data_IF_746805898047
#
_entry.id   IF_746805898047
#
_cell.length_a   1.000
_cell.length_b   1.000
_cell.length_c   1.000
_cell.angle_alpha   90.00
_cell.angle_beta   90.00
_cell.angle_gamma   90.00
#
_symmetry.space_group_name_H-M   'P 1'
#
loop_
_entity.id
_entity.type
_entity.pdbx_description
1 polymer ?
#
# COMPACT_ATOMS: atom_id res chain seq x y z
N UNK A 1 19.30 26.17 83.42
CA UNK A 1 20.07 24.75 83.37
C UNK A 1 18.30 24.46 83.05
N UNK A 2 17.68 23.69 81.78
CA UNK A 2 16.93 22.70 81.42
C UNK A 2 17.01 22.69 79.83
N UNK A 3 17.37 21.67 79.62
CA UNK A 3 16.98 21.53 78.02
C UNK A 3 16.18 20.44 77.53
N UNK A 4 14.88 20.67 76.78
CA UNK A 4 13.53 20.63 75.91
C UNK A 4 14.28 19.66 74.96
N UNK A 5 14.34 18.28 75.20
CA UNK A 5 14.72 17.43 73.79
C UNK A 5 13.46 17.10 72.69
N UNK A 6 13.84 17.99 71.47
CA UNK A 6 12.73 17.32 70.36
C UNK A 6 13.35 16.94 69.46
N UNK A 7 13.75 15.76 69.23
CA UNK A 7 13.75 14.99 68.05
C UNK A 7 12.78 15.03 67.05
N UNK A 8 13.05 15.54 65.95
CA UNK A 8 12.61 15.51 64.67
C UNK A 8 13.49 14.53 63.01
N UNK A 9 13.30 13.92 63.08
CA UNK A 9 13.55 13.34 61.62
C UNK A 9 14.16 13.94 60.73
N UNK A 10 15.02 13.04 60.41
CA UNK A 10 15.65 12.87 58.79
C UNK A 10 14.26 12.48 57.64
N UNK A 11 14.67 13.40 56.76
CA UNK A 11 13.80 13.68 55.59
C UNK A 11 14.74 13.23 55.16
N UNK A 12 13.99 11.98 54.09
CA UNK A 12 14.65 10.82 53.28
C UNK A 12 14.63 11.79 51.51
N UNK A 13 15.76 12.39 51.17
CA UNK A 13 16.12 12.90 50.01
C UNK A 13 16.11 11.35 49.28
N UNK A 14 14.52 12.05 48.56
CA UNK A 14 14.54 10.78 47.50
C UNK A 14 14.51 11.25 45.82
N UNK A 15 15.82 10.85 45.55
CA UNK A 15 16.33 10.78 43.84
C UNK A 15 15.08 10.19 42.98
N UNK A 16 14.52 11.61 42.57
CA UNK A 16 13.49 11.50 41.68
C UNK A 16 14.43 11.15 39.87
N UNK A 17 14.42 9.60 40.04
CA UNK A 17 14.67 9.19 38.65
C UNK A 17 14.69 10.30 37.81
N UNK A 18 15.95 10.76 36.99
CA UNK A 18 15.64 11.50 35.87
C UNK A 18 15.34 10.33 34.45
N UNK A 19 14.17 10.08 34.26
CA UNK A 19 13.94 9.10 32.74
C UNK A 19 14.33 10.34 31.43
N UNK A 20 15.36 9.43 31.08
CA UNK A 20 15.82 9.78 29.76
C UNK A 20 14.95 9.64 28.62
N UNK A 21 14.33 10.67 28.28
CA UNK A 21 13.42 10.60 26.71
C UNK A 21 14.06 9.53 25.85
N UNK A 22 13.90 8.13 26.05
CA UNK A 22 13.60 7.42 25.12
C UNK A 22 12.87 7.83 24.04
N UNK A 23 12.72 8.92 23.27
CA UNK A 23 11.82 8.75 21.76
C UNK A 23 12.91 7.80 21.10
N UNK A 24 12.21 6.42 20.97
CA UNK A 24 12.67 5.59 20.31
C UNK A 24 11.70 6.22 18.89
N UNK A 25 12.57 6.88 18.52
CA UNK A 25 12.69 6.86 16.73
C UNK A 25 12.72 5.44 16.58
N UNK A 26 11.49 4.99 16.29
CA UNK A 26 10.63 3.76 15.60
C UNK A 26 11.76 4.52 13.98
N UNK A 27 12.67 4.09 13.88
CA UNK A 27 13.35 4.01 12.41
C UNK A 27 12.21 2.79 11.64
N UNK A 28 11.43 3.29 11.14
CA UNK A 28 9.91 2.99 10.21
C UNK A 28 10.84 2.33 9.33
N UNK A 29 11.09 0.60 9.69
CA UNK A 29 11.44 0.29 8.60
C UNK A 29 9.95 0.26 7.77
N UNK A 30 10.25 0.91 6.42
CA UNK A 30 9.08 0.53 5.96
C UNK A 30 8.64 -0.67 5.52
N UNK A 31 7.38 -0.88 6.28
CA UNK A 31 6.44 -2.20 6.45
C UNK A 31 6.71 -2.50 4.96
N UNK A 32 6.98 -3.56 4.45
CA UNK A 32 6.49 -4.10 2.76
C UNK A 32 5.33 -4.53 3.38
N UNK A 33 4.48 -3.23 2.74
CA UNK A 33 3.19 -3.39 2.56
C UNK A 33 2.81 -4.16 2.02
N UNK A 34 1.97 -5.72 2.12
CA UNK A 34 1.50 -6.79 1.15
C UNK A 34 0.93 -6.23 0.18
N UNK A 35 1.65 -6.10 -0.90
CA UNK A 35 1.20 -5.03 -1.97
C UNK A 35 -0.29 -6.30 -2.48
N UNK A 36 -1.16 -5.83 -2.89
CA UNK A 36 -2.34 -6.33 -3.55
C UNK A 36 -2.09 -6.40 -5.56
N UNK A 37 -2.57 -7.14 -6.02
CA UNK A 37 -2.86 -7.36 -7.17
C UNK A 37 -3.90 -6.23 -7.74
N UNK A 38 -3.79 -6.22 -8.60
CA UNK A 38 -5.19 -5.05 -9.25
C UNK A 38 -5.99 -5.58 -9.97
N UNK A 39 -7.49 -5.33 -10.06
CA UNK A 39 -8.67 -6.18 -10.67
C UNK A 39 -8.64 -5.28 -12.14
N UNK A 40 -8.30 -6.47 -12.98
CA UNK A 40 -8.21 -6.01 -14.62
C UNK A 40 -9.78 -6.34 -14.94
N UNK A 41 -10.45 -5.04 -15.38
CA UNK A 41 -11.50 -5.08 -16.21
C UNK A 41 -11.86 -4.48 -17.44
N UNK A 42 -11.77 -5.37 -18.25
CA UNK A 42 -11.63 -5.12 -19.97
C UNK A 42 -13.20 -4.52 -20.18
N UNK A 43 -14.36 -4.93 -19.53
CA UNK A 43 -15.79 -4.14 -20.52
C UNK A 43 -16.57 -5.65 -20.61
N UNK A 44 -17.77 -5.19 -21.31
CA UNK A 44 -18.50 -6.37 -21.66
C UNK A 44 -17.85 -7.26 -22.46
N UNK A 45 -18.38 -8.17 -23.44
CA UNK A 45 -17.86 -8.44 -24.58
C UNK A 45 -18.36 -8.53 -25.40
N UNK A 46 -17.55 -8.02 -26.88
CA UNK A 46 -18.27 -7.69 -27.94
C UNK A 46 -17.95 -8.80 -29.04
N UNK A 47 -19.24 -8.78 -30.07
CA UNK A 47 -19.63 -9.66 -31.19
C UNK A 47 -19.82 -8.50 -32.10
N UNK A 48 -18.76 -8.69 -33.08
CA UNK A 48 -18.09 -8.06 -34.51
C UNK A 48 -17.96 -8.34 -35.90
N UNK A 49 -18.64 -8.18 -36.75
CA UNK A 49 -18.52 -8.64 -38.00
C UNK A 49 -16.71 -8.57 -38.29
N UNK A 50 -16.35 -9.69 -38.98
CA UNK A 50 -15.04 -10.17 -39.30
C UNK A 50 -14.56 -8.78 -40.17
N UNK A 51 -12.82 -8.31 -39.80
CA UNK A 51 -12.60 -6.92 -40.51
C UNK A 51 -12.98 -5.89 -39.41
N UNK A 52 -13.63 -5.99 -38.85
CA UNK A 52 -13.86 -4.85 -37.50
C UNK A 52 -12.50 -4.58 -36.68
N UNK A 53 -12.75 -3.22 -36.75
CA UNK A 53 -11.53 -2.84 -35.69
C UNK A 53 -12.22 -2.52 -34.01
N UNK A 54 -11.71 -3.58 -33.10
CA UNK A 54 -12.26 -3.54 -31.70
C UNK A 54 -11.22 -2.84 -30.98
N UNK A 55 -12.05 -1.87 -30.42
CA UNK A 55 -11.11 -0.93 -28.78
C UNK A 55 -11.21 -1.93 -27.84
N UNK A 56 -9.86 -2.57 -27.20
CA UNK A 56 -10.06 -2.67 -26.04
C UNK A 56 -9.95 -1.89 -25.21
N UNK A 57 -10.90 -1.61 -23.84
CA UNK A 57 -10.39 -0.40 -22.71
C UNK A 57 -10.66 -1.20 -21.03
N UNK A 58 -8.99 -0.41 -20.50
CA UNK A 58 -8.74 -1.09 -19.29
C UNK A 58 -8.93 -0.34 -18.28
N UNK A 59 -9.41 1.16 -19.02
CA UNK A 59 -9.92 2.15 -17.48
C UNK A 59 -9.95 2.12 -16.32
N UNK A 60 -11.37 1.16 -16.14
CA UNK A 60 -11.85 0.76 -15.07
C UNK A 60 -11.43 -0.36 -14.28
N UNK A 61 -9.93 -0.87 -14.68
CA UNK A 61 -8.93 -1.72 -13.85
C UNK A 61 -9.15 -0.80 -12.51
N UNK A 62 -9.20 -1.46 -11.21
CA UNK A 62 -8.73 -0.82 -9.97
C UNK A 62 -7.91 -1.51 -9.06
N UNK A 63 -6.81 -0.94 -8.86
CA UNK A 63 -6.08 -1.22 -7.92
C UNK A 63 -6.11 -1.23 -6.14
N UNK A 64 -6.30 -1.67 -5.46
CA UNK A 64 -6.85 -1.27 -3.73
C UNK A 64 -6.09 -0.46 -2.92
N UNK A 65 -4.86 -0.42 -3.58
CA UNK A 65 -3.19 -0.15 -2.45
C UNK A 65 -3.24 1.65 -3.46
N UNK A 66 -4.12 1.59 -4.75
CA UNK A 66 -3.80 3.05 -5.36
C UNK A 66 -2.80 3.01 -6.25
N UNK A 67 -2.28 2.37 -6.39
CA UNK A 67 -1.02 1.85 -7.55
C UNK A 67 -1.35 2.23 -8.26
N UNK A 68 -0.43 2.39 -9.65
CA UNK A 68 -0.35 2.94 -11.34
C UNK A 68 -0.64 1.67 -11.36
N UNK A 69 -1.42 1.32 -12.38
CA UNK A 69 -1.39 -0.05 -13.53
C UNK A 69 -1.27 0.16 -14.77
N UNK A 70 -0.57 -1.02 -15.14
CA UNK A 70 -0.05 -0.47 -16.12
C UNK A 70 -0.68 -2.10 -17.28
N UNK A 71 -1.39 -1.98 -18.32
CA UNK A 71 -1.88 -2.58 -19.25
C UNK A 71 -1.46 -3.39 -20.38
N UNK A 72 -1.82 -4.72 -20.62
CA UNK A 72 -1.17 -5.76 -21.21
C UNK A 72 -2.47 -6.60 -22.16
N UNK A 73 -2.74 -6.56 -23.39
CA UNK A 73 -3.33 -6.86 -23.89
C UNK A 73 -2.68 -8.17 -24.26
N UNK A 74 -3.60 -9.96 -24.35
CA UNK A 74 -3.08 -10.73 -24.87
C UNK A 74 -3.82 -11.64 -25.76
N UNK A 75 -4.17 -12.36 -26.62
CA UNK A 75 -5.22 -13.49 -27.05
C UNK A 75 -4.94 -14.93 -26.23
N UNK A 76 -5.88 -14.78 -24.80
CA UNK A 76 -6.02 -16.38 -24.71
C UNK A 76 -6.41 -17.54 -25.33
N UNK A 77 -7.36 -17.08 -26.02
CA UNK A 77 -7.46 -18.47 -27.40
C UNK A 77 -7.64 -17.27 -28.82
N UNK A 78 -7.48 -18.06 -29.88
CA UNK A 78 -7.40 -17.47 -31.68
C UNK A 78 -8.04 -18.86 -32.15
N UNK A 79 -9.15 -18.64 -33.18
CA UNK A 79 -9.19 -19.91 -33.73
C UNK A 79 -8.35 -20.29 -34.52
N UNK A 80 -7.88 -21.09 -35.29
CA UNK A 80 -7.03 -22.03 -36.44
C UNK A 80 -7.52 -20.99 -37.25
N UNK A 81 -6.29 -20.46 -38.44
CA UNK A 81 -6.37 -19.26 -39.47
C UNK A 81 -7.01 -17.84 -39.35
N UNK A 82 -7.79 -17.53 -38.07
CA UNK A 82 -7.67 -16.03 -37.66
C UNK A 82 -6.29 -15.20 -38.02
N UNK A 83 -6.78 -14.06 -38.61
CA UNK A 83 -5.87 -13.48 -38.71
C UNK A 83 -5.44 -11.67 -37.55
N UNK A 84 -6.42 -11.82 -36.50
CA UNK A 84 -6.91 -10.99 -35.73
C UNK A 84 -5.45 -10.45 -35.14
N UNK A 85 -5.08 -8.93 -35.28
CA UNK A 85 -3.53 -8.92 -33.97
C UNK A 85 -4.12 -7.84 -33.01
N UNK A 86 -3.49 -7.76 -32.06
CA UNK A 86 -3.15 -6.37 -31.10
C UNK A 86 -2.25 -5.78 -31.76
N UNK A 87 -3.10 -4.31 -31.59
CA UNK A 87 -2.35 -3.20 -31.70
C UNK A 87 -2.39 -1.78 -30.54
N UNK A 88 -0.79 -1.86 -30.33
CA UNK A 88 -0.69 -0.85 -28.94
C UNK A 88 -1.37 0.13 -29.81
N UNK A 89 -2.27 1.62 -28.94
CA UNK A 89 -2.44 2.61 -28.78
C UNK A 89 -1.32 3.37 -29.17
N UNK A 90 -0.82 4.13 -29.92
CA UNK A 90 0.16 4.97 -30.07
C UNK A 90 -0.59 6.07 -29.81
N UNK A 91 -0.87 6.55 -28.76
CA UNK A 91 -1.19 8.04 -27.75
C UNK A 91 0.42 9.49 -28.47
#
# INVERSE_FOLDING_TARGET
MNIKPSWLFLLAIVPILFGCDSSGSKTATPALANNQAPIAIAGINQNVKTGSVVKLDGLRSVDKDRDLITYQWVFKSKPQGSEANLQASTT
#
